data_IF_171046710981
#
_entry.id   IF_171046710981
#
_cell.length_a   1.000
_cell.length_b   1.000
_cell.length_c   1.000
_cell.angle_alpha   90.00
_cell.angle_beta   90.00
_cell.angle_gamma   90.00
#
_symmetry.space_group_name_H-M   'P 1'
#
loop_
_entity.id
_entity.type
_entity.pdbx_description
1 polymer ?
#
# COMPACT_ATOMS: atom_id res chain seq x y z
N UNK A 1 6.23 1.95 17.03
CA UNK A 1 5.54 1.93 15.91
C UNK A 1 5.26 0.64 15.26
N UNK A 2 4.17 0.61 14.49
CA UNK A 2 3.75 -1.22 14.32
C UNK A 2 5.25 -1.86 13.33
N UNK A 3 5.87 -2.65 13.18
CA UNK A 3 7.13 -3.27 12.50
C UNK A 3 6.77 -4.45 11.54
N UNK A 4 5.49 -5.34 12.03
CA UNK A 4 5.04 -5.81 11.22
C UNK A 4 3.34 -5.96 11.18
N UNK A 5 2.94 -6.51 10.23
CA UNK A 5 0.84 -6.64 9.99
C UNK A 5 0.76 -7.80 9.15
N UNK A 6 -0.03 -8.03 8.88
CA UNK A 6 -0.45 -9.46 8.71
C UNK A 6 -1.69 -8.31 7.30
N UNK A 7 -1.82 -8.82 5.94
CA UNK A 7 -2.45 -8.65 5.13
C UNK A 7 -2.80 -9.93 4.19
N UNK A 8 -4.04 -9.91 4.31
CA UNK A 8 -4.69 -10.74 2.98
C UNK A 8 -4.13 -12.43 3.64
N UNK A 9 -3.85 -12.60 4.44
CA UNK A 9 -2.85 -14.02 4.77
C UNK A 9 -1.57 -13.80 4.98
N UNK A 10 -1.00 -12.88 4.39
CA UNK A 10 0.64 -12.71 4.31
C UNK A 10 1.22 -12.03 5.38
N UNK A 11 2.31 -12.19 5.90
CA UNK A 11 2.88 -11.73 6.56
C UNK A 11 4.19 -10.59 5.99
N UNK A 12 3.80 -9.24 6.35
CA UNK A 12 5.02 -8.18 6.00
C UNK A 12 5.65 -7.56 6.99
N UNK A 13 5.94 -7.13 7.00
CA UNK A 13 7.03 -6.17 7.63
C UNK A 13 7.74 -4.95 7.34
N UNK A 14 7.68 -3.83 8.06
CA UNK A 14 8.20 -2.68 7.52
C UNK A 14 9.42 -2.27 8.41
N UNK A 15 10.46 -1.36 7.68
CA UNK A 15 11.94 -1.55 8.26
C UNK A 15 12.32 0.22 7.46
N UNK A 16 12.69 0.99 8.70
CA UNK A 16 13.23 2.11 8.56
C UNK A 16 15.05 2.02 8.18
N UNK A 17 15.11 2.83 7.23
CA UNK A 17 16.72 2.56 6.63
C UNK A 17 17.60 4.18 6.28
N UNK A 18 18.38 4.26 6.51
CA UNK A 18 19.57 5.46 6.39
C UNK A 18 18.81 5.87 4.34
N UNK A 19 19.07 7.40 3.98
CA UNK A 19 18.16 7.57 2.54
C UNK A 19 19.37 7.02 1.44
N UNK A 20 20.12 6.97 2.11
CA UNK A 20 21.20 6.57 1.13
C UNK A 20 21.22 5.13 0.80
N UNK A 21 20.64 4.49 1.65
CA UNK A 21 20.68 2.58 1.20
C UNK A 21 20.18 2.50 -0.40
N UNK A 22 20.82 1.80 -1.37
CA UNK A 22 20.45 1.49 -2.47
C UNK A 22 18.99 0.42 -2.60
N UNK A 23 18.39 -0.56 -1.12
CA UNK A 23 17.27 -0.89 -1.37
C UNK A 23 15.73 -0.33 -1.74
N UNK A 24 16.52 1.54 -1.42
CA UNK A 24 15.57 2.68 -1.51
C UNK A 24 15.14 2.89 -3.19
N UNK A 25 15.97 1.93 -4.05
CA UNK A 25 16.17 2.02 -5.95
C UNK A 25 14.60 1.53 -6.14
N UNK A 26 14.00 1.81 -6.54
CA UNK A 26 12.29 1.12 -7.18
C UNK A 26 12.88 0.20 -8.16
N UNK A 27 11.99 -0.50 -8.73
CA UNK A 27 11.76 -1.57 -9.77
C UNK A 27 12.21 -0.83 -11.23
N UNK A 28 12.28 0.75 -11.25
CA UNK A 28 12.41 1.22 -12.33
C UNK A 28 13.86 1.87 -12.49
N UNK A 29 14.32 1.82 -11.32
CA UNK A 29 15.93 1.92 -11.22
C UNK A 29 16.28 3.73 -10.28
N UNK A 30 15.49 4.09 -9.95
CA UNK A 30 15.35 5.59 -9.71
C UNK A 30 15.26 5.25 -7.98
N UNK A 31 16.02 6.15 -7.11
CA UNK A 31 16.23 6.18 -6.11
C UNK A 31 14.82 6.97 -5.44
N UNK A 32 14.23 6.51 -4.16
CA UNK A 32 13.00 6.90 -3.74
C UNK A 32 13.14 6.86 -2.00
N UNK A 33 12.18 7.94 -1.60
CA UNK A 33 11.92 7.29 -0.37
C UNK A 33 11.31 6.37 0.65
N UNK A 34 10.61 5.21 -0.37
CA UNK A 34 10.20 4.15 0.25
C UNK A 34 10.56 2.71 -1.08
N UNK A 35 9.63 1.79 -0.75
CA UNK A 35 10.32 0.61 -1.71
C UNK A 35 9.19 -0.66 -1.09
N UNK A 36 8.33 -0.45 -1.53
CA UNK A 36 7.35 -2.15 -1.25
C UNK A 36 8.09 -3.36 -2.14
N UNK A 37 9.16 -3.78 -1.52
CA UNK A 37 9.23 -5.52 -2.32
C UNK A 37 8.31 -6.51 -2.08
N UNK A 38 7.33 -6.93 -2.71
CA UNK A 38 6.60 -7.95 -2.95
C UNK A 38 6.98 -9.48 -2.88
N UNK A 39 8.39 -9.65 -3.18
CA UNK A 39 9.12 -11.13 -3.17
C UNK A 39 9.40 -11.24 -1.62
N UNK A 40 10.38 -10.30 -0.77
CA UNK A 40 10.66 -10.27 0.56
C UNK A 40 8.97 -10.28 1.76
N UNK A 41 8.29 -9.13 0.92
CA UNK A 41 7.15 -8.78 1.89
C UNK A 41 7.66 -7.78 2.71
N UNK A 42 8.96 -6.96 2.33
CA UNK A 42 9.43 -5.97 3.22
C UNK A 42 8.92 -4.44 2.67
N UNK A 43 8.32 -3.80 3.56
CA UNK A 43 8.28 -2.56 2.97
C UNK A 43 9.64 -1.37 3.53
N UNK A 44 10.06 -0.95 3.00
CA UNK A 44 11.10 -0.12 3.02
C UNK A 44 10.96 1.49 3.41
N UNK A 45 11.24 2.15 4.22
CA UNK A 45 10.81 3.39 4.29
C UNK A 45 12.03 4.43 4.84
N UNK A 46 12.32 5.09 4.37
CA UNK A 46 13.98 6.54 4.41
C UNK A 46 12.97 6.63 5.90
N UNK A 47 14.36 7.13 6.71
CA UNK A 47 14.13 7.25 8.11
C UNK A 47 14.34 9.23 8.35
N UNK A 48 15.06 9.56 7.11
CA UNK A 48 14.64 10.89 6.85
C UNK A 48 13.25 11.63 6.73
N UNK A 49 12.21 11.04 6.80
CA UNK A 49 10.92 11.28 6.48
C UNK A 49 10.11 11.46 7.72
N UNK A 50 9.17 12.23 8.00
CA UNK A 50 8.36 12.36 9.08
C UNK A 50 7.10 13.12 8.87
N UNK A 51 6.40 13.15 9.59
CA UNK A 51 4.77 14.01 9.82
C UNK A 51 3.85 13.44 8.73
N UNK A 52 3.15 14.09 8.11
CA UNK A 52 2.40 14.23 6.92
C UNK A 52 2.22 13.36 5.83
N UNK A 53 3.88 13.81 4.97
CA UNK A 53 4.65 13.01 4.40
C UNK A 53 4.54 11.58 4.24
N UNK A 54 5.45 11.39 5.86
CA UNK A 54 5.42 9.95 6.11
C UNK A 54 4.15 9.14 5.89
N UNK A 55 2.84 10.05 6.56
CA UNK A 55 1.59 9.39 6.33
C UNK A 55 1.53 8.84 5.18
N UNK A 56 1.31 10.02 4.07
CA UNK A 56 1.22 9.75 3.07
C UNK A 56 2.26 8.34 1.87
N UNK A 57 3.58 8.33 2.48
CA UNK A 57 4.10 7.48 1.82
C UNK A 57 3.94 6.25 2.32
N UNK A 58 3.50 5.67 3.80
CA UNK A 58 2.99 4.68 4.33
C UNK A 58 1.45 4.28 3.72
N UNK A 59 0.62 5.32 3.12
CA UNK A 59 -0.18 4.77 2.62
C UNK A 59 -0.24 4.40 1.21
N UNK A 60 0.88 5.18 0.58
CA UNK A 60 1.08 4.54 -1.03
C UNK A 60 2.09 2.95 -0.50
N UNK A 61 2.50 3.30 -0.12
CA UNK A 61 3.33 1.16 0.15
C UNK A 61 2.46 0.60 0.40
N UNK A 62 1.72 0.80 1.14
CA UNK A 62 0.26 -0.42 2.09
C UNK A 62 -0.48 -0.79 0.78
N UNK A 63 -0.66 0.49 -0.01
CA UNK A 63 -1.31 -0.25 -1.38
C UNK A 63 -0.59 -0.54 -2.42
N UNK A 64 0.36 -0.63 -2.77
CA UNK A 64 1.45 -1.46 -3.20
C UNK A 64 1.04 -3.17 -2.87
N UNK A 65 0.83 -3.23 -1.11
CA UNK A 65 1.62 -4.66 -0.58
C UNK A 65 -0.26 -5.46 -0.72
N UNK A 66 -1.14 -4.44 -0.74
CA UNK A 66 -2.53 -4.88 -0.54
C UNK A 66 -2.46 -5.43 -2.08
N UNK A 67 -2.29 -4.59 -2.98
CA UNK A 67 -2.27 -4.73 -4.55
C UNK A 67 -1.38 -6.10 -4.94
N UNK A 68 -0.39 -6.26 -4.19
CA UNK A 68 0.20 -7.39 -3.95
C UNK A 68 -0.09 -8.63 -3.44
N UNK A 69 -0.49 -8.90 -2.19
CA UNK A 69 -1.31 -9.63 -1.37
C UNK A 69 -3.04 -10.16 -1.63
N UNK A 70 -3.36 -9.69 -2.63
CA UNK A 70 -5.22 -9.73 -2.86
C UNK A 70 -5.72 -10.41 -4.30
N UNK A 71 -4.93 -10.47 -4.69
CA UNK A 71 -4.58 -10.95 -6.18
C UNK A 71 -4.81 -10.12 -6.96
N UNK A 72 -5.18 -8.67 -6.84
CA UNK A 72 -6.00 -7.90 -7.61
C UNK A 72 -4.88 -6.98 -8.64
N UNK A 73 -3.41 -7.74 -8.81
CA UNK A 73 -2.45 -7.85 -10.25
C UNK A 73 -2.79 -8.70 -10.79
N UNK A 74 -3.21 -9.63 -10.60
CA UNK A 74 -4.11 -11.04 -11.53
C UNK A 74 -5.21 -10.22 -12.78
N UNK A 75 -5.85 -9.30 -11.97
CA UNK A 75 -7.20 -8.75 -12.11
C UNK A 75 -6.35 -7.35 -13.14
N UNK A 76 -5.27 -6.80 -12.82
CA UNK A 76 -4.84 -5.24 -13.61
C UNK A 76 -4.24 -6.01 -14.65
N UNK A 77 -3.48 -7.28 -14.53
CA UNK A 77 -2.70 -7.34 -15.67
C UNK A 77 -3.56 -8.48 -16.74
N UNK A 78 -4.77 -8.36 -16.51
CA UNK A 78 -5.61 -8.88 -17.34
C UNK A 78 -6.55 -7.83 -18.44
N UNK A 79 -6.57 -6.71 -17.60
CA UNK A 79 -7.40 -5.33 -18.39
C UNK A 79 -6.55 -4.50 -18.89
N UNK A 80 -5.27 -4.59 -18.23
CA UNK A 80 -4.55 -3.34 -18.74
C UNK A 80 -3.08 -3.89 -19.68
N UNK A 81 -2.76 -3.26 -20.75
CA UNK A 81 -1.66 -3.49 -21.60
C UNK A 81 -0.52 -3.95 -21.11
N UNK A 82 0.59 -4.97 -21.17
CA UNK A 82 1.87 -5.27 -19.92
C UNK A 82 2.74 -3.62 -19.82
N UNK A 83 2.84 -3.11 -20.81
CA UNK A 83 3.67 -1.59 -20.80
C UNK A 83 3.26 -0.54 -20.40
N UNK A 84 2.06 -0.93 -19.94
CA UNK A 84 1.13 0.43 -18.65
C UNK A 84 0.75 -0.21 -17.13
N UNK A 85 1.47 -1.19 -17.00
CA UNK A 85 1.17 -2.35 -15.56
C UNK A 85 1.53 -1.68 -14.19
N UNK A 86 3.17 -0.74 -14.39
CA UNK A 86 3.73 0.08 -13.18
C UNK A 86 2.84 0.87 -13.49
N UNK A 87 2.48 1.56 -14.71
CA UNK A 87 2.50 2.85 -14.66
C UNK A 87 0.85 2.87 -13.90
N UNK A 88 -0.38 2.45 -14.11
CA UNK A 88 -1.62 2.23 -13.62
C UNK A 88 -1.07 1.68 -11.95
N UNK A 89 -0.45 0.57 -11.71
CA UNK A 89 -0.32 0.25 -10.35
C UNK A 89 0.41 1.92 -9.42
N UNK A 90 0.81 2.19 -10.00
CA UNK A 90 1.66 3.48 -9.67
C UNK A 90 0.28 4.56 -9.71
N UNK A 91 -0.51 4.75 -10.17
CA UNK A 91 -1.64 5.85 -10.13
C UNK A 91 -2.54 5.44 -9.12
N UNK A 92 -3.16 3.80 -8.98
CA UNK A 92 -3.71 3.24 -8.11
C UNK A 92 -3.22 3.70 -6.66
N UNK A 93 -1.66 3.28 -6.44
CA UNK A 93 -1.38 3.86 -5.16
C UNK A 93 -1.26 5.14 -4.81
N UNK A 94 -1.23 5.88 -6.04
CA UNK A 94 -0.86 7.82 -5.06
C UNK A 94 -2.77 8.14 -5.28
N UNK A 95 -3.45 7.37 -5.78
CA UNK A 95 -5.02 7.93 -5.49
C UNK A 95 -5.22 7.58 -3.95
N UNK A 96 -4.97 6.46 -3.79
CA UNK A 96 -5.21 5.85 -2.38
C UNK A 96 -4.22 6.96 -1.24
N UNK A 97 -2.87 6.80 -1.70
CA UNK A 97 -2.45 8.14 -0.68
C UNK A 97 -3.23 9.04 -0.33
N UNK A 98 -3.68 9.96 -1.76
CA UNK A 98 -3.94 11.09 -1.67
C UNK A 98 -5.30 11.11 -1.04
N UNK A 99 -6.43 9.84 -1.05
CA UNK A 99 -7.61 10.32 -1.39
C UNK A 99 -8.60 9.56 -0.06
N UNK A 100 -8.00 8.37 0.11
CA UNK A 100 -8.43 7.29 0.98
C UNK A 100 -8.75 7.81 2.27
N UNK A 101 -8.03 8.76 2.55
CA UNK A 101 -8.39 9.68 4.23
C UNK A 101 -9.43 10.46 3.97
N UNK A 102 -9.91 10.96 3.14
CA UNK A 102 -10.92 11.99 3.09
C UNK A 102 -12.27 10.76 2.70
N UNK A 103 -12.34 10.20 1.76
CA UNK A 103 -13.02 9.03 1.65
C UNK A 103 -13.64 8.25 3.41
N UNK A 104 -12.41 8.17 3.66
CA UNK A 104 -12.37 7.38 5.17
C UNK A 104 -13.22 8.60 6.10
N UNK A 105 -12.87 9.36 6.30
CA UNK A 105 -13.27 10.22 7.27
C UNK A 105 -14.77 10.47 6.80
N UNK A 106 -15.21 10.66 5.74
CA UNK A 106 -16.65 11.19 5.10
C UNK A 106 -17.77 9.78 5.39
N UNK A 107 -16.59 8.78 4.75
CA UNK A 107 -17.74 7.24 5.23
C UNK A 107 -17.86 7.21 7.33
N UNK A 108 -16.81 7.71 7.76
CA UNK A 108 -17.11 7.37 9.05
C UNK A 108 -18.16 8.41 9.93
N UNK A 109 -18.59 9.40 8.87
CA UNK A 109 -19.50 10.77 9.00
C UNK A 109 -21.18 10.26 9.04
N UNK A 110 -21.02 9.24 7.90
CA UNK A 110 -22.26 8.69 7.42
C UNK A 110 -23.08 7.64 8.38
N UNK A 111 -22.01 6.49 8.84
CA UNK A 111 -22.14 5.51 9.51
C UNK A 111 -21.63 5.20 10.50
N UNK A 112 -20.66 6.23 11.28
CA UNK A 112 -20.18 5.81 12.32
C UNK A 112 -19.33 5.09 12.89
N UNK A 113 -18.99 4.11 13.99
CA UNK A 113 -17.99 3.69 14.09
C UNK A 113 -17.49 2.35 13.76
N UNK A 114 -19.04 2.05 12.60
CA UNK A 114 -19.02 1.18 11.77
C UNK A 114 -18.12 0.98 10.47
N UNK A 115 -17.43 2.65 9.97
CA UNK A 115 -17.01 2.80 9.14
C UNK A 115 -15.59 1.75 9.39
N UNK A 116 -15.30 1.38 10.64
CA UNK A 116 -13.62 1.24 11.43
C UNK A 116 -13.49 0.19 11.08
N UNK A 117 -14.40 -0.90 11.38
CA UNK A 117 -14.94 -2.70 11.07
C UNK A 117 -15.04 -2.78 10.32
N UNK A 118 -14.32 -3.90 9.76
CA UNK A 118 -13.97 -4.43 8.76
C UNK A 118 -14.00 -5.99 8.61
N UNK A 119 -15.01 -6.48 7.69
CA UNK A 119 -15.44 -7.82 7.36
C UNK A 119 -14.84 -8.19 5.80
N UNK A 120 -13.95 -8.97 6.01
CA UNK A 120 -13.44 -9.40 4.40
C UNK A 120 -14.67 -10.10 3.32
N UNK A 121 -14.75 -9.69 2.02
CA UNK A 121 -15.85 -10.30 1.18
C UNK A 121 -16.48 -11.09 1.14
N UNK A 122 -15.29 -12.13 1.40
CA UNK A 122 -15.58 -13.61 1.25
C UNK A 122 -16.18 -14.13 2.41
N UNK A 123 -16.13 -13.39 4.02
CA UNK A 123 -16.58 -13.77 4.67
C UNK A 123 -18.43 -13.36 4.56
N UNK A 124 -18.54 -12.14 4.43
CA UNK A 124 -19.73 -11.76 4.15
C UNK A 124 -20.63 -12.25 3.44
N UNK A 125 -20.16 -13.13 2.15
CA UNK A 125 -20.54 -14.07 0.81
C UNK A 125 -21.12 -15.30 2.25
N UNK A 126 -20.36 -15.70 3.39
CA UNK A 126 -20.89 -16.96 4.11
C UNK A 126 -21.66 -16.90 5.16
N UNK A 127 -21.47 -15.68 5.56
CA UNK A 127 -22.20 -15.16 6.81
C UNK A 127 -23.49 -14.87 6.59
#
# INVERSE_FOLDING_TARGET
>A
MLKQFYMNGQKWKVRFTHPDNPVLVDRTGTMTCAVTDGNTRIIWISDAISGEFLTMVVLHELSHAMMFSSGFLKELHRLVPRENWVEVEELIANLIADKARQIFEIAYEIVGDEAIHFVPYLLEQVA
#
